data_IF_182762842729
#
_entry.id   IF_182762842729
#
_cell.length_a   1.000
_cell.length_b   1.000
_cell.length_c   1.000
_cell.angle_alpha   90.00
_cell.angle_beta   90.00
_cell.angle_gamma   90.00
#
_symmetry.space_group_name_H-M   'P 1'
#
loop_
_entity.id
_entity.type
_entity.pdbx_description
1 polymer ?
#
# COMPACT_ATOMS: atom_id res chain seq x y z
N UNK A 1 -21.98 8.05 -0.71
CA UNK A 1 -22.78 8.82 -0.30
C UNK A 1 -22.84 7.85 1.28
N UNK A 2 -22.22 9.27 1.93
CA UNK A 2 -22.19 8.66 3.37
C UNK A 2 -22.88 10.09 4.23
N UNK A 3 -24.30 9.87 4.52
CA UNK A 3 -24.97 10.64 5.46
C UNK A 3 -24.73 10.34 6.91
N UNK A 4 -23.83 11.34 7.35
CA UNK A 4 -23.81 11.95 8.54
C UNK A 4 -24.39 12.55 9.64
N UNK A 5 -25.59 12.08 9.97
CA UNK A 5 -26.53 13.17 10.78
C UNK A 5 -26.33 12.73 12.09
N UNK A 6 -25.04 13.04 12.29
CA UNK A 6 -24.91 12.59 13.96
C UNK A 6 -25.24 13.96 15.08
N UNK A 7 -26.37 14.07 15.36
CA UNK A 7 -26.49 14.48 16.71
C UNK A 7 -25.87 14.76 17.74
N UNK A 8 -25.33 15.50 18.33
CA UNK A 8 -23.66 15.66 18.80
C UNK A 8 -23.91 15.52 20.52
N UNK A 9 -24.75 14.92 21.08
CA UNK A 9 -25.28 14.83 22.21
C UNK A 9 -25.29 13.23 22.64
N UNK A 10 -24.63 12.72 22.48
CA UNK A 10 -24.19 10.86 23.25
C UNK A 10 -23.35 10.25 22.80
N UNK A 11 -22.24 11.28 23.30
CA UNK A 11 -20.58 10.68 23.79
C UNK A 11 -20.34 10.45 25.29
N UNK A 12 -21.17 9.70 25.77
CA UNK A 12 -20.58 8.87 27.19
C UNK A 12 -20.90 7.82 27.08
N UNK A 13 -19.13 7.21 26.55
CA UNK A 13 -18.44 5.83 27.45
C UNK A 13 -16.98 5.90 26.81
N UNK A 14 -16.85 5.59 28.55
CA UNK A 14 -15.38 5.61 28.90
C UNK A 14 -14.47 4.64 28.09
N UNK A 15 -13.67 5.27 26.75
CA UNK A 15 -12.83 4.46 26.56
C UNK A 15 -11.48 6.00 26.23
N UNK A 16 -10.67 6.31 27.09
CA UNK A 16 -9.57 7.16 26.94
C UNK A 16 -8.65 6.12 26.15
N UNK A 17 -8.73 5.91 24.73
CA UNK A 17 -7.16 5.76 24.32
C UNK A 17 -6.34 7.07 24.20
N UNK A 18 -5.65 7.27 25.09
CA UNK A 18 -4.69 7.89 25.58
C UNK A 18 -3.68 8.29 23.93
N UNK A 19 -3.75 7.48 22.98
CA UNK A 19 -3.13 7.95 21.80
C UNK A 19 -3.87 8.65 20.73
N UNK A 20 -5.08 8.19 21.07
CA UNK A 20 -6.01 10.01 20.64
C UNK A 20 -5.87 11.02 21.26
N UNK A 21 -5.41 11.50 22.18
CA UNK A 21 -5.72 12.54 23.08
C UNK A 21 -4.30 13.27 22.67
N UNK A 22 -3.18 12.57 22.85
CA UNK A 22 -2.14 13.00 22.09
C UNK A 22 -1.64 13.46 20.66
N UNK A 23 -2.65 12.57 19.98
CA UNK A 23 -2.93 13.18 18.38
C UNK A 23 -3.14 14.51 18.20
N UNK A 24 -4.93 14.42 18.85
CA UNK A 24 -5.56 16.09 19.18
C UNK A 24 -4.82 17.17 19.60
N UNK A 25 -3.78 17.12 20.46
CA UNK A 25 -2.84 17.57 21.11
C UNK A 25 -1.96 18.59 20.29
N UNK A 26 -1.25 17.95 19.20
CA UNK A 26 -0.52 17.86 18.74
C UNK A 26 -1.47 18.38 16.99
N UNK A 27 -2.70 18.78 16.62
CA UNK A 27 -3.14 19.14 15.69
C UNK A 27 -2.66 20.31 15.44
N UNK A 28 -2.06 20.89 14.59
CA UNK A 28 -2.25 22.30 14.03
C UNK A 28 -3.39 22.46 13.70
N UNK A 29 -4.43 23.21 14.04
CA UNK A 29 -4.93 24.20 13.58
C UNK A 29 -5.45 25.18 12.70
N UNK A 30 -5.37 25.63 11.39
CA UNK A 30 -5.18 26.70 10.72
C UNK A 30 -6.18 27.41 10.93
N UNK A 31 -6.72 28.75 10.65
CA UNK A 31 -8.21 29.09 11.23
C UNK A 31 -8.57 29.28 9.50
N UNK A 32 -7.66 28.96 8.43
CA UNK A 32 -8.18 28.78 7.31
C UNK A 32 -8.65 27.62 6.94
N UNK A 33 -8.59 26.92 7.60
CA UNK A 33 -9.14 25.30 7.45
C UNK A 33 -11.02 24.97 6.95
N UNK A 34 -10.83 25.56 5.87
CA UNK A 34 -12.74 25.52 5.43
C UNK A 34 -12.18 23.90 4.54
N UNK A 35 -13.49 23.59 5.20
CA UNK A 35 -14.07 22.23 4.28
C UNK A 35 -14.85 21.80 2.94
N UNK A 36 -14.27 22.26 1.97
CA UNK A 36 -14.51 22.47 0.77
C UNK A 36 -15.65 20.92 0.51
N UNK A 37 -16.36 20.44 0.19
CA UNK A 37 -17.54 19.43 -0.41
C UNK A 37 -17.81 19.29 -1.85
N UNK A 38 -16.25 19.77 -2.17
CA UNK A 38 -16.19 19.69 -3.82
C UNK A 38 -16.17 18.30 -4.15
N UNK A 39 -15.99 17.99 -5.35
CA UNK A 39 -15.08 16.20 -5.62
C UNK A 39 -14.17 16.96 -5.60
N UNK A 40 -13.51 15.51 -4.97
CA UNK A 40 -12.03 15.20 -4.98
C UNK A 40 -11.14 16.09 -6.33
N UNK A 41 -10.46 16.83 -6.51
CA UNK A 41 -9.85 17.39 -7.67
C UNK A 41 -8.88 16.52 -8.44
N UNK A 42 -8.76 15.31 -7.46
CA UNK A 42 -7.53 14.59 -8.38
C UNK A 42 -9.00 13.15 -9.40
N UNK A 43 -10.30 13.22 -9.44
CA UNK A 43 -11.06 13.05 -10.35
C UNK A 43 -11.34 14.06 -11.46
N UNK A 44 -11.32 15.12 -11.33
CA UNK A 44 -11.40 15.93 -12.34
C UNK A 44 -11.15 16.08 -13.33
N UNK A 45 -9.85 16.30 -12.66
CA UNK A 45 -8.32 15.99 -13.45
C UNK A 45 -7.87 14.76 -14.06
N UNK A 46 -8.23 13.66 -13.41
CA UNK A 46 -7.85 12.25 -14.01
C UNK A 46 -9.37 12.34 -15.38
N UNK A 47 -10.09 12.78 -15.43
CA UNK A 47 -11.49 12.76 -16.58
C UNK A 47 -10.57 13.86 -17.79
N UNK A 48 -10.23 14.90 -17.61
CA UNK A 48 -9.62 15.91 -18.13
C UNK A 48 -8.42 15.16 -19.12
N UNK A 49 -7.61 14.72 -18.69
CA UNK A 49 -6.08 14.40 -19.12
C UNK A 49 -6.73 12.52 -19.69
N UNK A 50 -7.90 11.82 -19.28
CA UNK A 50 -7.97 10.63 -20.19
C UNK A 50 -8.94 11.43 -21.39
N UNK A 51 -9.45 12.71 -21.40
CA UNK A 51 -10.34 13.06 -22.50
C UNK A 51 -9.20 13.74 -23.77
N UNK A 52 -8.13 14.37 -23.29
CA UNK A 52 -6.78 14.90 -24.05
C UNK A 52 -6.11 13.53 -24.34
N UNK A 53 -5.96 12.41 -23.67
CA UNK A 53 -5.03 11.43 -23.85
C UNK A 53 -6.07 10.18 -24.27
N UNK A 54 -6.85 9.47 -24.53
CA UNK A 54 -7.09 8.08 -24.92
C UNK A 54 -6.29 6.94 -24.80
N UNK A 55 -5.45 7.13 -25.50
CA UNK A 55 -4.23 6.00 -25.33
C UNK A 55 -4.05 5.59 -24.20
N UNK A 56 -3.84 6.54 -23.04
CA UNK A 56 -3.15 6.27 -21.65
C UNK A 56 -4.19 5.04 -20.89
N UNK A 57 -5.50 5.13 -21.92
CA UNK A 57 -6.49 4.09 -21.24
C UNK A 57 -6.35 2.93 -21.84
N UNK A 58 -5.60 2.54 -22.62
CA UNK A 58 -5.38 1.33 -23.29
C UNK A 58 -3.94 0.74 -22.50
N UNK A 59 -3.31 1.27 -22.16
CA UNK A 59 -2.29 0.95 -21.08
C UNK A 59 -2.71 0.36 -19.16
N UNK A 60 -3.60 1.10 -19.05
CA UNK A 60 -4.77 0.73 -17.91
C UNK A 60 -4.96 -0.99 -18.17
N UNK A 61 -4.44 -1.63 -18.42
CA UNK A 61 -4.64 -2.83 -18.69
C UNK A 61 -4.32 -3.60 -17.37
N UNK A 62 -4.66 -5.41 -16.74
CA UNK A 62 -4.01 -5.84 -16.24
C UNK A 62 -2.94 -6.51 -16.03
N UNK A 63 -1.92 -6.43 -15.52
CA UNK A 63 -0.94 -7.54 -15.63
C UNK A 63 -0.43 -8.22 -15.05
N UNK A 64 -0.67 -9.54 -15.67
CA UNK A 64 -1.13 -10.91 -15.41
C UNK A 64 0.91 -11.47 -14.55
N UNK A 65 1.51 -11.01 -15.77
CA UNK A 65 3.00 -10.96 -15.67
C UNK A 65 3.21 -11.16 -14.39
N UNK A 66 3.12 -9.81 -13.54
CA UNK A 66 3.58 -9.61 -12.50
C UNK A 66 3.23 -10.95 -11.34
N UNK A 67 1.72 -11.55 -11.30
CA UNK A 67 1.77 -12.55 -10.67
C UNK A 67 2.92 -13.93 -10.82
N UNK A 68 3.32 -13.94 -12.39
CA UNK A 68 4.36 -15.25 -12.37
C UNK A 68 5.99 -14.65 -11.50
N UNK A 69 5.67 -13.38 -11.54
CA UNK A 69 7.15 -12.78 -11.08
C UNK A 69 7.17 -12.91 -9.60
N UNK A 70 5.67 -12.32 -8.93
CA UNK A 70 5.59 -12.29 -7.54
C UNK A 70 6.20 -13.79 -6.70
N UNK A 71 5.23 -14.96 -8.11
CA UNK A 71 5.33 -16.75 -7.27
C UNK A 71 6.71 -17.16 -7.75
N UNK A 72 7.23 -16.75 -8.88
CA UNK A 72 8.82 -16.64 -9.09
C UNK A 72 9.54 -16.41 -7.89
N UNK A 73 9.98 -15.25 -7.38
CA UNK A 73 10.33 -15.04 -6.47
C UNK A 73 10.44 -15.75 -5.04
N UNK A 74 8.75 -15.95 -4.57
CA UNK A 74 9.01 -16.79 -3.21
C UNK A 74 9.53 -18.31 -3.66
N UNK A 75 9.35 -18.45 -4.98
CA UNK A 75 10.55 -20.17 -5.45
C UNK A 75 11.51 -19.69 -4.80
N UNK A 76 12.16 -18.77 -5.19
CA UNK A 76 13.50 -18.54 -4.99
C UNK A 76 13.89 -18.57 -3.60
N UNK A 77 12.88 -18.09 -3.21
CA UNK A 77 13.21 -17.71 -1.22
C UNK A 77 13.19 -19.28 -1.12
N UNK A 78 12.61 -19.76 -1.38
CA UNK A 78 12.75 -21.73 -0.66
C UNK A 78 13.97 -22.30 -1.42
N UNK A 79 13.94 -21.92 -2.28
CA UNK A 79 15.34 -22.46 -2.98
C UNK A 79 16.77 -22.10 -2.11
N UNK A 80 16.89 -20.67 -2.04
CA UNK A 80 18.35 -20.12 -1.23
C UNK A 80 17.68 -21.41 0.15
N UNK A 81 16.83 -20.85 0.78
CA UNK A 81 16.27 -21.79 2.16
C UNK A 81 16.76 -23.25 2.26
N UNK A 82 16.84 -23.94 1.17
CA UNK A 82 16.73 -25.16 1.16
C UNK A 82 18.83 -25.13 1.02
N UNK A 83 18.87 -24.55 0.61
CA UNK A 83 20.79 -24.29 -0.35
C UNK A 83 21.54 -23.67 0.88
N UNK A 84 20.92 -23.01 2.14
CA UNK A 84 21.58 -22.60 3.32
C UNK A 84 21.57 -23.91 3.93
N UNK A 85 20.30 -24.87 4.57
CA UNK A 85 20.15 -25.67 5.02
C UNK A 85 21.36 -27.03 5.01
N UNK A 86 20.92 -27.04 3.59
CA UNK A 86 22.31 -28.11 3.27
C UNK A 86 23.64 -28.02 3.75
N UNK A 87 23.92 -26.48 3.01
CA UNK A 87 25.50 -25.70 2.94
C UNK A 87 26.28 -25.39 4.13
N UNK A 88 25.17 -24.76 4.82
CA UNK A 88 25.37 -24.61 6.27
C UNK A 88 26.87 -23.36 6.54
N UNK A 89 26.40 -22.71 6.12
CA UNK A 89 27.14 -21.31 5.77
C UNK A 89 27.71 -21.04 7.48
N UNK A 90 28.81 -20.52 7.33
CA UNK A 90 29.44 -19.43 8.09
C UNK A 90 28.19 -18.59 8.99
N UNK A 91 28.39 -17.97 10.42
CA UNK A 91 27.22 -17.16 10.58
C UNK A 91 26.80 -15.50 9.94
N UNK A 92 28.49 -15.34 9.78
CA UNK A 92 28.62 -13.68 9.31
C UNK A 92 27.85 -13.92 7.72
N UNK A 93 28.44 -14.62 7.28
CA UNK A 93 27.86 -15.28 5.55
C UNK A 93 26.44 -15.45 5.49
N UNK A 94 26.01 -16.61 6.59
CA UNK A 94 24.58 -16.29 6.61
C UNK A 94 23.55 -15.03 6.65
N UNK A 95 24.00 -14.30 7.43
CA UNK A 95 23.34 -12.86 8.18
C UNK A 95 23.60 -12.32 6.99
N UNK A 96 24.66 -11.73 6.08
CA UNK A 96 24.82 -10.82 4.96
C UNK A 96 23.88 -11.71 3.68
N UNK A 97 23.60 -13.00 3.58
CA UNK A 97 23.01 -13.29 2.52
C UNK A 97 22.02 -13.21 2.68
N UNK A 98 21.21 -13.91 3.64
CA UNK A 98 20.02 -13.47 4.39
C UNK A 98 19.28 -12.54 4.27
N UNK A 99 19.82 -11.61 4.83
CA UNK A 99 19.60 -9.81 5.16
C UNK A 99 19.26 -9.56 3.54
N UNK A 100 20.65 -9.31 2.56
CA UNK A 100 20.63 -8.88 1.40
C UNK A 100 19.55 -9.54 0.38
N UNK A 101 19.33 -10.98 0.02
CA UNK A 101 18.60 -11.25 -0.82
C UNK A 101 17.18 -11.03 0.09
N UNK A 102 16.67 -11.77 1.39
CA UNK A 102 15.36 -11.19 1.61
C UNK A 102 15.21 -9.91 1.50
N UNK A 103 15.52 -9.20 2.14
CA UNK A 103 15.35 -7.37 1.58
C UNK A 103 15.29 -7.39 0.78
N UNK A 104 15.62 -7.67 -0.53
CA UNK A 104 15.74 -7.29 -2.05
C UNK A 104 14.38 -7.95 -2.16
N UNK A 105 13.51 -9.38 -1.94
CA UNK A 105 12.63 -9.76 -2.42
C UNK A 105 11.75 -8.89 -1.64
N UNK A 106 11.75 -9.03 -0.48
CA UNK A 106 10.66 -8.43 -0.28
C UNK A 106 10.29 -6.96 -0.36
N UNK A 107 11.59 -6.56 -0.84
CA UNK A 107 10.82 -5.10 -1.05
C UNK A 107 10.43 -4.76 -2.64
N UNK A 108 10.77 -5.60 -3.43
CA UNK A 108 9.88 -6.16 -4.42
C UNK A 108 8.42 -6.71 -4.36
N UNK A 109 8.18 -8.39 -3.62
CA UNK A 109 6.99 -8.14 -2.84
C UNK A 109 6.21 -6.94 -2.33
N UNK A 110 6.59 -6.37 -1.75
CA UNK A 110 5.81 -5.12 -1.01
C UNK A 110 5.37 -4.28 -2.26
N UNK A 111 6.11 -4.08 -3.58
CA UNK A 111 5.82 -3.33 -4.54
C UNK A 111 4.56 -3.97 -5.46
N UNK A 112 4.66 -5.39 -5.36
CA UNK A 112 3.72 -6.23 -5.82
C UNK A 112 2.48 -6.41 -5.78
N UNK A 113 2.54 -6.25 -4.21
CA UNK A 113 1.35 -6.09 -3.35
C UNK A 113 0.41 -4.44 -3.57
N UNK A 114 0.97 -3.94 -3.67
CA UNK A 114 0.72 -2.31 -3.76
C UNK A 114 0.52 -2.20 -4.99
N UNK A 115 0.70 -2.88 -5.97
CA UNK A 115 0.22 -3.07 -7.80
C UNK A 115 -1.30 -4.07 -7.42
N UNK A 116 -0.70 -4.93 -7.16
CA UNK A 116 -2.24 -5.45 -6.49
C UNK A 116 -3.38 -4.98 -6.37
N UNK A 117 -3.15 -4.41 -4.78
CA UNK A 117 -4.21 -3.49 -4.48
C UNK A 117 -4.62 -2.34 -5.37
N UNK A 118 -4.42 -1.84 -6.46
CA UNK A 118 -4.55 -1.13 -7.34
C UNK A 118 -5.51 -1.82 -8.55
N UNK A 119 -5.76 -2.74 -8.04
CA UNK A 119 -6.69 -4.16 -9.63
C UNK A 119 -5.56 -4.31 -10.03
N UNK A 120 -4.74 -3.80 -10.59
CA UNK A 120 -3.72 -4.43 -12.02
C UNK A 120 -3.35 -5.55 -12.20
N UNK A 121 -3.62 -6.69 -11.53
CA UNK A 121 -4.10 -7.86 -11.44
C UNK A 121 -4.88 -9.04 -11.44
N UNK A 122 -5.76 -8.40 -10.89
CA UNK A 122 -7.78 -9.47 -11.60
C UNK A 122 -8.66 -8.13 -11.67
N UNK A 123 -9.15 -8.67 -13.06
CA UNK A 123 -10.35 -8.38 -13.53
C UNK A 123 -11.32 -7.94 -12.38
N UNK A 124 -11.69 -7.01 -12.05
CA UNK A 124 -13.45 -7.19 -11.20
C UNK A 124 -14.25 -6.24 -12.45
#
# INVERSE_FOLDING_TARGET
>A
MINCNINTYELTSNSWSFFRGVTYLFRIKHDDDEWIYDEEPHVSRRKEILLKHPEVKQLMGPDIKLAYFSTLEVCIQFIVAICISIYQPSWLTWLILTYTISGTINHSLGCAIHEVGHNLVFWS
#
